data_IF_484874760420
#
_entry.id   IF_484874760420
#
_cell.length_a   1.000
_cell.length_b   1.000
_cell.length_c   1.000
_cell.angle_alpha   90.00
_cell.angle_beta   90.00
_cell.angle_gamma   90.00
#
_symmetry.space_group_name_H-M   'P 1'
#
loop_
_entity.id
_entity.type
_entity.pdbx_description
1 polymer ?
#
# COMPACT_ATOMS: atom_id res chain seq x y z
N UNK A 1 12.14 33.45 -2.24
CA UNK A 1 12.61 32.40 -3.10
C UNK A 1 13.04 30.56 -2.50
N UNK A 2 11.63 29.83 -2.64
CA UNK A 2 11.66 29.00 -1.70
C UNK A 2 12.66 28.04 -2.33
N UNK A 3 13.49 27.09 -2.09
CA UNK A 3 14.29 26.36 -2.64
C UNK A 3 14.20 24.78 -2.40
N UNK A 4 13.18 24.36 -3.35
CA UNK A 4 12.49 22.75 -2.95
C UNK A 4 13.91 22.19 -3.59
N UNK A 5 14.16 21.38 -2.33
CA UNK A 5 15.19 20.30 -2.09
C UNK A 5 14.63 19.35 -2.28
N UNK A 6 14.55 18.92 -3.42
CA UNK A 6 14.45 17.56 -4.03
C UNK A 6 15.43 16.26 -3.35
N UNK A 7 14.98 16.28 -2.28
CA UNK A 7 15.66 15.28 -1.73
C UNK A 7 15.62 13.86 -2.45
N UNK A 8 16.60 13.25 -3.01
CA UNK A 8 17.28 12.35 -3.78
C UNK A 8 17.14 11.32 -2.88
N UNK A 9 15.98 10.14 -3.33
CA UNK A 9 15.93 9.16 -2.35
C UNK A 9 17.12 8.36 -2.57
N UNK A 10 17.51 8.78 -1.07
CA UNK A 10 19.06 7.89 -0.30
C UNK A 10 18.44 6.21 -0.47
N UNK A 11 19.61 5.30 -0.23
CA UNK A 11 19.33 4.08 0.11
C UNK A 11 18.60 3.72 1.02
N UNK A 12 18.10 4.13 2.45
CA UNK A 12 16.99 3.91 3.15
C UNK A 12 15.59 4.28 2.68
N UNK A 13 15.79 5.20 1.82
CA UNK A 13 14.24 5.55 1.29
C UNK A 13 13.64 4.25 -0.14
N UNK A 14 14.41 4.10 -0.80
CA UNK A 14 14.86 2.89 -1.45
C UNK A 14 13.93 1.92 -0.65
N UNK A 15 14.64 1.31 0.29
CA UNK A 15 13.94 0.18 1.65
C UNK A 15 12.84 0.37 1.94
N UNK A 16 12.66 1.39 2.35
CA UNK A 16 11.13 2.09 2.87
C UNK A 16 9.99 1.67 1.80
N UNK A 17 10.33 2.43 0.42
CA UNK A 17 9.90 1.97 -0.29
C UNK A 17 9.40 0.49 -0.68
N UNK A 18 10.28 -0.75 -0.77
CA UNK A 18 10.46 -1.86 -1.43
C UNK A 18 10.00 -2.59 -0.10
N UNK A 19 9.71 -2.36 0.76
CA UNK A 19 9.29 -2.71 2.00
C UNK A 19 7.66 -2.59 1.75
N UNK A 20 7.24 -1.44 1.54
CA UNK A 20 6.03 -1.36 1.22
C UNK A 20 5.39 -2.01 -0.21
N UNK A 21 6.00 -2.27 -1.12
CA UNK A 21 6.04 -2.82 -2.00
C UNK A 21 5.81 -4.66 -2.20
N UNK A 22 6.56 -4.78 -1.22
CA UNK A 22 7.16 -6.59 -0.99
C UNK A 22 5.88 -6.64 -0.54
N UNK A 23 4.63 -6.29 0.42
CA UNK A 23 3.86 -6.57 0.84
C UNK A 23 2.59 -5.70 0.20
N UNK A 24 2.46 -4.84 -0.30
CA UNK A 24 1.34 -4.00 -0.99
C UNK A 24 1.22 -5.36 -2.81
N UNK A 25 2.08 -5.44 -3.07
CA UNK A 25 2.30 -6.16 -4.58
C UNK A 25 1.18 -7.69 -4.32
N UNK A 26 1.61 -8.63 -3.30
CA UNK A 26 0.97 -9.93 -3.26
C UNK A 26 -0.58 -9.79 -2.80
N UNK A 27 -0.75 -8.57 -1.86
CA UNK A 27 -1.78 -8.45 -1.59
C UNK A 27 -2.92 -8.02 -2.90
N UNK A 28 -2.67 -7.42 -3.50
CA UNK A 28 -2.72 -7.10 -5.14
C UNK A 28 -3.17 -8.00 -5.85
N UNK A 29 -2.53 -8.62 -5.92
CA UNK A 29 -2.58 -10.20 -6.76
C UNK A 29 -3.66 -11.08 -6.15
N UNK A 30 -3.93 -11.48 -4.90
CA UNK A 30 -5.05 -11.83 -4.47
C UNK A 30 -5.98 -11.14 -4.29
N UNK A 31 -6.22 -10.01 -4.02
CA UNK A 31 -7.54 -8.98 -4.77
C UNK A 31 -7.71 -8.93 -5.75
N UNK A 32 -7.05 -8.84 -7.10
CA UNK A 32 -7.10 -9.37 -8.20
C UNK A 32 -8.17 -10.72 -8.75
N UNK A 33 -7.60 -11.71 -7.72
CA UNK A 33 -8.41 -13.21 -7.85
C UNK A 33 -9.72 -13.39 -6.97
N UNK A 34 -9.23 -12.86 -5.69
CA UNK A 34 -10.93 -12.60 -5.08
C UNK A 34 -11.97 -12.28 -5.82
N UNK A 35 -11.70 -10.71 -6.48
CA UNK A 35 -12.48 -10.11 -6.74
C UNK A 35 -13.11 -10.76 -8.30
N UNK A 36 -12.01 -11.53 -8.89
CA UNK A 36 -12.43 -11.85 -10.16
C UNK A 36 -13.61 -12.89 -9.68
N UNK A 37 -12.96 -14.21 -8.65
CA UNK A 37 -14.38 -14.91 -8.23
C UNK A 37 -15.28 -14.95 -7.23
N UNK A 38 -15.54 -14.28 -6.44
CA UNK A 38 -16.21 -13.76 -5.76
C UNK A 38 -17.04 -11.94 -5.74
N UNK A 39 -16.46 -11.38 -6.54
CA UNK A 39 -17.04 -10.18 -6.90
C UNK A 39 -18.44 -10.11 -7.90
N UNK A 40 -19.01 -8.85 -7.56
CA UNK A 40 -20.33 -8.42 -8.35
C UNK A 40 -20.22 -7.52 -7.85
N UNK A 41 -20.14 -6.85 -9.42
CA UNK A 41 -20.42 -4.81 -10.04
C UNK A 41 -22.03 -4.94 -10.37
N UNK A 42 -23.17 -5.04 -9.26
CA UNK A 42 -24.56 -5.08 -9.34
C UNK A 42 -25.04 -4.09 -8.76
N UNK A 43 -25.63 -2.57 -9.36
CA UNK A 43 -26.05 -1.10 -8.75
C UNK A 43 -27.36 -1.73 -8.44
N UNK A 44 -28.31 -2.96 -8.63
CA UNK A 44 -29.62 -3.33 -9.22
C UNK A 44 -30.16 -4.19 -7.73
N UNK A 45 -28.92 -4.75 -7.02
CA UNK A 45 -29.39 -5.64 -5.68
C UNK A 45 -28.84 -7.41 -6.52
N UNK A 46 -28.88 -7.84 -7.08
CA UNK A 46 -29.15 -9.32 -7.73
C UNK A 46 -27.51 -10.05 -7.08
N UNK A 47 -27.17 -9.29 -6.50
CA UNK A 47 -25.54 -10.20 -6.33
C UNK A 47 -26.09 -11.07 -4.87
N UNK A 48 -25.09 -12.49 -4.89
CA UNK A 48 -25.43 -13.04 -3.66
C UNK A 48 -24.22 -12.46 -2.51
N UNK A 49 -24.56 -12.49 -0.95
CA UNK A 49 -23.70 -11.96 -0.49
C UNK A 49 -22.55 -12.82 -0.22
N UNK A 50 -20.96 -11.97 -0.83
CA UNK A 50 -19.97 -12.55 -0.49
C UNK A 50 -19.63 -13.62 0.69
N UNK A 51 -18.55 -14.45 0.35
CA UNK A 51 -18.06 -15.36 1.58
C UNK A 51 -17.24 -14.55 2.44
N UNK A 52 -17.32 -14.73 3.94
CA UNK A 52 -16.67 -13.62 4.67
C UNK A 52 -14.96 -13.19 4.88
N UNK A 53 -14.27 -14.28 3.73
CA UNK A 53 -12.78 -14.73 3.37
C UNK A 53 -13.13 -13.20 2.43
N UNK A 54 -13.81 -12.64 1.61
CA UNK A 54 -13.57 -12.02 0.59
C UNK A 54 -12.83 -10.77 0.93
N UNK A 55 -13.68 -10.23 2.44
CA UNK A 55 -13.06 -9.09 3.15
C UNK A 55 -11.54 -9.18 3.23
N UNK A 56 -11.02 -10.39 3.22
CA UNK A 56 -9.64 -10.04 4.04
C UNK A 56 -8.61 -9.63 3.64
N UNK A 57 -8.47 -9.39 2.05
CA UNK A 57 -7.55 -8.55 1.26
C UNK A 57 -7.71 -7.12 1.79
N UNK A 58 -8.79 -6.61 1.69
CA UNK A 58 -9.37 -5.55 1.89
C UNK A 58 -9.13 -4.89 3.50
N UNK A 59 -9.01 -5.91 4.40
CA UNK A 59 -8.89 -5.98 5.70
C UNK A 59 -7.30 -5.74 5.95
N UNK A 60 -6.91 -6.30 5.26
CA UNK A 60 -5.15 -6.23 5.44
C UNK A 60 -4.64 -5.46 4.82
N UNK A 61 -5.22 -4.94 4.10
CA UNK A 61 -4.76 -3.99 3.13
C UNK A 61 -4.67 -2.57 4.06
N UNK A 62 -5.33 -2.60 4.38
CA UNK A 62 -5.53 -1.64 5.22
C UNK A 62 -4.95 -1.64 6.88
N UNK A 63 -4.93 -2.47 7.54
CA UNK A 63 -4.01 -2.92 8.58
C UNK A 63 -2.46 -2.68 8.54
N UNK A 64 -1.93 -3.25 7.11
CA UNK A 64 -0.60 -3.37 6.38
C UNK A 64 -0.42 -1.77 6.61
N UNK A 65 -0.95 -0.83 5.80
CA UNK A 65 -0.98 0.36 5.52
C UNK A 65 -0.82 1.40 6.92
N UNK A 66 -1.93 0.94 7.71
CA UNK A 66 -1.84 1.77 9.35
C UNK A 66 0.23 1.35 10.04
N UNK A 67 -0.24 0.12 9.96
CA UNK A 67 0.91 -0.54 10.60
C UNK A 67 2.86 0.30 9.85
N UNK A 68 2.40 0.36 8.33
CA UNK A 68 3.64 1.29 7.78
C UNK A 68 3.67 2.60 8.15
N UNK A 69 2.67 3.15 8.30
CA UNK A 69 2.72 4.54 8.37
C UNK A 69 2.77 4.87 9.57
N UNK A 70 2.67 4.19 10.89
CA UNK A 70 2.84 3.62 12.22
C UNK A 70 4.56 3.85 12.05
N UNK A 71 4.93 2.77 11.51
CA UNK A 71 6.55 2.79 11.25
C UNK A 71 7.22 4.08 11.00
N UNK A 72 6.72 4.43 10.13
CA UNK A 72 7.42 5.80 9.34
C UNK A 72 7.28 7.22 10.62
N UNK A 73 5.98 7.00 10.90
CA UNK A 73 5.87 7.99 12.48
C UNK A 73 6.76 7.80 13.44
N UNK A 74 6.91 6.72 13.88
CA UNK A 74 8.10 6.07 14.97
C UNK A 74 9.30 6.61 14.56
N UNK A 75 9.97 6.35 13.17
CA UNK A 75 11.00 6.39 12.56
C UNK A 75 11.23 8.23 12.21
N UNK A 76 10.16 8.86 12.58
CA UNK A 76 10.61 10.30 12.00
C UNK A 76 11.37 10.93 12.73
N UNK A 77 11.17 10.92 14.30
CA UNK A 77 12.33 11.65 15.07
C UNK A 77 13.82 11.07 14.72
N UNK A 78 13.80 10.33 14.89
CA UNK A 78 15.59 9.48 14.71
C UNK A 78 16.15 10.11 13.24
N UNK A 79 15.03 9.61 12.40
CA UNK A 79 15.53 10.67 11.07
C UNK A 79 16.12 12.04 11.12
N UNK A 80 16.27 12.48 11.98
CA UNK A 80 16.12 14.13 12.14
C UNK A 80 17.47 14.29 12.74
N UNK A 81 18.09 13.20 14.00
CA UNK A 81 19.31 13.44 14.64
C UNK A 81 20.34 12.84 14.17
N UNK A 82 20.41 11.14 13.17
CA UNK A 82 21.36 10.32 13.11
C UNK A 82 22.24 10.61 11.55
N UNK A 83 23.51 10.49 11.97
CA UNK A 83 24.83 10.31 11.30
C UNK A 83 24.87 9.09 11.15
N UNK A 84 23.90 8.07 11.30
CA UNK A 84 24.56 6.34 11.75
C UNK A 84 23.07 5.65 10.95
N UNK A 85 21.81 6.37 10.83
CA UNK A 85 20.76 5.41 10.49
C UNK A 85 19.99 6.04 9.51
N UNK A 86 19.83 5.15 8.51
CA UNK A 86 19.60 5.17 7.10
C UNK A 86 18.51 6.73 6.78
N UNK A 87 19.13 7.63 6.14
CA UNK A 87 18.86 9.01 6.40
C UNK A 87 17.17 9.43 5.71
N UNK A 88 16.31 8.36 4.61
CA UNK A 88 15.65 8.84 4.88
C UNK A 88 14.17 8.05 4.65
N UNK A 89 14.49 7.03 5.34
CA UNK A 89 13.77 5.21 5.56
C UNK A 89 11.99 6.38 5.47
N UNK A 90 11.37 6.76 6.43
CA UNK A 90 10.17 6.80 6.46
C UNK A 90 9.59 7.70 4.53
N UNK A 91 10.48 8.54 4.56
CA UNK A 91 10.01 9.45 3.55
C UNK A 91 10.28 8.45 1.86
N UNK A 92 10.80 7.09 2.14
CA UNK A 92 10.32 5.90 1.69
C UNK A 92 8.87 5.58 1.61
N UNK A 93 8.77 4.93 3.06
CA UNK A 93 7.16 4.31 3.23
C UNK A 93 6.21 4.97 2.46
N UNK A 94 6.07 6.58 3.02
CA UNK A 94 5.16 7.08 2.53
C UNK A 94 4.40 7.16 0.35
N UNK A 95 5.56 7.28 0.18
CA UNK A 95 5.11 6.55 -1.70
C UNK A 95 5.26 5.43 -1.41
N UNK A 96 5.80 4.64 -1.09
CA UNK A 96 5.31 3.04 -1.40
C UNK A 96 4.57 2.53 -0.52
N UNK A 97 3.55 3.00 0.30
CA UNK A 97 1.91 3.17 0.58
C UNK A 97 1.28 3.48 -0.53
N UNK A 98 1.44 4.98 -0.88
CA UNK A 98 0.48 5.89 -1.81
C UNK A 98 0.45 4.50 -3.03
N UNK A 99 1.77 4.36 -3.37
CA UNK A 99 1.82 3.60 -4.76
C UNK A 99 1.30 2.25 -4.97
N UNK A 100 1.68 1.49 -3.64
CA UNK A 100 1.35 0.36 -3.52
C UNK A 100 -0.17 0.40 -3.03
N UNK A 101 -1.39 1.11 -2.69
CA UNK A 101 -2.61 1.75 -2.11
C UNK A 101 -3.30 1.83 -3.51
N UNK A 102 -2.47 1.92 -4.73
CA UNK A 102 -2.92 2.65 -5.69
C UNK A 102 -2.72 1.17 -6.69
N UNK A 103 -1.97 0.66 -6.11
CA UNK A 103 -1.96 -0.76 -7.44
C UNK A 103 -3.02 -2.06 -6.83
N UNK A 104 -3.26 -1.98 -5.48
CA UNK A 104 -4.26 -2.64 -4.67
C UNK A 104 -5.67 -1.87 -5.23
N UNK A 105 -5.81 -0.98 -5.37
CA UNK A 105 -7.32 -0.85 -5.76
C UNK A 105 -7.63 -0.75 -7.62
N UNK A 106 -6.46 -0.61 -8.56
CA UNK A 106 -6.51 -0.92 -9.58
C UNK A 106 -7.02 -2.47 -9.50
N UNK A 107 -5.70 -3.18 -8.91
CA UNK A 107 -6.03 -4.62 -9.21
C UNK A 107 -7.66 -4.95 -8.81
N UNK A 108 -8.00 -4.91 -7.57
CA UNK A 108 -9.21 -5.05 -7.20
C UNK A 108 -10.60 -4.38 -8.24
N UNK A 109 -10.59 -3.85 -8.92
CA UNK A 109 -11.07 -2.79 -10.56
C UNK A 109 -11.03 -3.44 -11.32
N UNK A 110 -9.63 -4.09 -11.85
CA UNK A 110 -9.56 -4.74 -12.69
C UNK A 110 -9.94 -6.17 -12.64
N UNK A 111 -9.78 -6.56 -11.26
CA UNK A 111 -10.73 -8.41 -11.15
C UNK A 111 -11.83 -8.03 -11.51
N UNK A 112 -12.58 -7.07 -11.07
CA UNK A 112 -14.47 -6.92 -11.23
C UNK A 112 -14.46 -6.48 -12.45
N UNK A 113 -13.71 -6.04 -13.31
CA UNK A 113 -13.93 -5.71 -14.58
C UNK A 113 -13.44 -6.82 -15.09
N UNK A 114 -13.26 -8.26 -14.98
CA UNK A 114 -12.78 -9.13 -16.08
C UNK A 114 -13.40 -10.28 -15.90
N UNK A 115 -14.74 -9.93 -15.42
CA UNK A 115 -15.90 -11.37 -14.86
C UNK A 115 -16.83 -11.14 -15.82
#
# INVERSE_FOLDING_TARGET
MARIRIKVVGKGGYNGFALAMMIFVPLSVISFFNELANGCFNIFGGCEPPPLYYHYPRFFALVFAFFLLLLAFLAWPDSRNSETHEDNYPWGIIPGVIFGGFLFILSSVLGLMYQ
#
